data_IF_548956486212
#
_entry.id   IF_548956486212
#
_cell.length_a   1.000
_cell.length_b   1.000
_cell.length_c   1.000
_cell.angle_alpha   90.00
_cell.angle_beta   90.00
_cell.angle_gamma   90.00
#
_symmetry.space_group_name_H-M   'P 1'
#
loop_
_entity.id
_entity.type
_entity.pdbx_description
1 polymer ?
#
# COMPACT_ATOMS: atom_id res chain seq x y z
N UNK A 1 16.82 4.80 21.16
CA UNK A 1 16.53 5.08 19.95
C UNK A 1 16.31 6.87 19.52
N UNK A 2 17.53 7.06 18.56
CA UNK A 2 17.33 8.75 18.06
C UNK A 2 15.91 8.62 16.90
N UNK A 3 15.72 9.32 16.88
CA UNK A 3 14.14 9.90 15.74
C UNK A 3 14.66 9.44 14.79
N UNK A 4 15.54 9.87 14.04
CA UNK A 4 16.17 9.64 12.63
C UNK A 4 15.46 7.88 12.49
N UNK A 5 16.33 7.28 13.64
CA UNK A 5 16.33 5.76 13.55
C UNK A 5 14.66 5.11 13.56
N UNK A 6 14.28 5.83 14.04
CA UNK A 6 12.97 5.29 14.64
C UNK A 6 11.92 5.56 13.01
N UNK A 7 12.13 6.45 12.24
CA UNK A 7 11.53 7.14 11.45
C UNK A 7 11.72 6.19 10.01
N UNK A 8 13.62 6.36 9.92
CA UNK A 8 13.79 4.73 9.06
C UNK A 8 13.31 3.59 9.01
N UNK A 9 13.34 2.97 10.22
CA UNK A 9 12.72 1.86 10.44
C UNK A 9 10.79 1.67 10.63
N UNK A 10 10.38 2.56 10.45
CA UNK A 10 9.13 2.58 10.14
C UNK A 10 8.74 2.67 8.77
N UNK A 11 9.54 3.26 8.08
CA UNK A 11 9.70 3.42 6.50
C UNK A 11 9.98 2.24 5.95
N UNK A 12 11.00 1.86 6.60
CA UNK A 12 11.14 0.08 6.02
C UNK A 12 10.16 -0.60 6.31
N UNK A 13 9.19 -0.94 7.86
CA UNK A 13 8.36 -1.63 7.79
C UNK A 13 7.39 -1.17 6.72
N UNK A 14 6.81 0.03 6.38
CA UNK A 14 5.64 -0.14 5.56
C UNK A 14 6.27 -0.39 3.94
N UNK A 15 7.33 -0.39 3.74
CA UNK A 15 7.84 -1.21 2.45
C UNK A 15 7.68 -2.14 2.68
N UNK A 16 8.69 -3.08 3.29
CA UNK A 16 8.33 -4.81 3.31
C UNK A 16 6.60 -5.14 3.80
N UNK A 17 6.25 -4.54 4.60
CA UNK A 17 4.86 -4.83 4.89
C UNK A 17 4.21 -4.81 3.59
N UNK A 18 4.12 -3.81 3.17
CA UNK A 18 3.54 -3.64 1.58
C UNK A 18 4.04 -4.91 0.70
N UNK A 19 5.43 -4.89 0.48
CA UNK A 19 5.93 -5.76 -0.55
C UNK A 19 5.24 -7.08 -0.11
N UNK A 20 4.95 -7.59 1.35
CA UNK A 20 4.69 -9.00 1.43
C UNK A 20 3.46 -8.85 1.31
N UNK A 21 2.17 -7.76 1.29
CA UNK A 21 0.65 -8.03 1.24
C UNK A 21 0.61 -8.49 -0.41
N UNK A 22 1.41 -7.50 -1.21
CA UNK A 22 1.29 -7.49 -2.41
C UNK A 22 1.61 -8.73 -3.28
N UNK A 23 2.86 -9.16 -2.48
CA UNK A 23 3.11 -10.78 -3.01
C UNK A 23 2.48 -11.80 -2.72
N UNK A 24 1.98 -11.56 -1.12
CA UNK A 24 0.83 -12.94 -0.80
C UNK A 24 -0.48 -12.41 -2.34
N UNK A 25 -1.01 -11.10 -2.50
CA UNK A 25 -1.95 -11.19 -3.76
C UNK A 25 -1.37 -11.92 -4.81
N UNK A 26 -0.67 -11.76 -5.33
CA UNK A 26 -0.03 -12.36 -6.49
C UNK A 26 0.23 -14.19 -6.19
N UNK A 27 0.42 -14.26 -4.87
CA UNK A 27 0.59 -15.83 -4.48
C UNK A 27 -0.77 -16.56 -4.36
N UNK A 28 -1.69 -15.91 -3.98
CA UNK A 28 -2.96 -16.35 -4.44
C UNK A 28 -3.59 -16.66 -5.54
N UNK A 29 -3.10 -15.51 -6.41
CA UNK A 29 -3.73 -15.30 -7.60
C UNK A 29 -2.89 -16.21 -8.88
N UNK A 30 -1.24 -16.66 -8.61
CA UNK A 30 -0.38 -17.85 -9.31
C UNK A 30 -0.75 -18.59 -8.89
N UNK A 31 -0.30 -19.41 -7.60
CA UNK A 31 -0.56 -20.33 -6.83
C UNK A 31 -2.01 -20.99 -6.00
N UNK A 32 -2.58 -19.69 -5.95
CA UNK A 32 -4.08 -20.32 -5.06
C UNK A 32 -5.12 -20.54 -6.68
N UNK A 33 -4.62 -19.81 -7.61
CA UNK A 33 -6.00 -20.14 -8.84
C UNK A 33 -7.09 -19.28 -8.87
N UNK A 34 -7.12 -18.22 -7.29
CA UNK A 34 -8.14 -17.70 -7.44
C UNK A 34 -8.26 -16.57 -8.53
N UNK A 35 -9.40 -16.45 -8.92
CA UNK A 35 -9.29 -15.08 -10.19
C UNK A 35 -9.87 -13.95 -9.57
N UNK A 36 -8.81 -12.59 -9.71
CA UNK A 36 -9.16 -11.67 -9.27
C UNK A 36 -10.72 -11.17 -9.59
N UNK A 37 -11.06 -10.26 -9.04
CA UNK A 37 -11.98 -9.27 -9.36
C UNK A 37 -11.75 -7.66 -9.86
N UNK A 38 -12.32 -6.98 -10.77
CA UNK A 38 -11.84 -5.53 -11.06
C UNK A 38 -11.65 -5.07 -10.07
N UNK A 39 -12.37 -5.11 -8.92
CA UNK A 39 -11.96 -4.00 -7.64
C UNK A 39 -10.79 -4.69 -7.29
N UNK A 40 -10.30 -5.53 -6.98
CA UNK A 40 -9.53 -6.65 -6.45
C UNK A 40 -8.00 -6.39 -6.81
N UNK A 41 -7.92 -5.82 -8.50
CA UNK A 41 -7.12 -5.22 -9.12
C UNK A 41 -6.71 -3.93 -8.97
N UNK A 42 -7.72 -3.23 -8.94
CA UNK A 42 -7.58 -1.31 -8.75
C UNK A 42 -7.00 -1.49 -6.93
N UNK A 43 -7.16 -2.34 -6.45
CA UNK A 43 -6.72 -2.50 -5.07
C UNK A 43 -5.13 -2.71 -5.35
N UNK A 44 -4.71 -3.02 -6.28
CA UNK A 44 -3.19 -3.42 -6.17
C UNK A 44 -2.37 -2.05 -6.72
N UNK A 45 -3.40 -1.46 -7.50
CA UNK A 45 -2.77 -0.13 -8.26
C UNK A 45 -1.75 1.06 -6.91
N UNK A 46 -2.68 1.46 -6.05
CA UNK A 46 -1.90 1.87 -4.58
C UNK A 46 -0.84 1.21 -4.05
N UNK A 47 -0.48 -0.04 -4.45
CA UNK A 47 0.90 -0.76 -3.97
C UNK A 47 2.29 -0.09 -5.20
N UNK A 48 1.44 -0.34 -6.26
CA UNK A 48 2.41 -0.24 -7.49
C UNK A 48 2.99 1.36 -7.67
N UNK A 49 2.36 2.15 -7.03
CA UNK A 49 2.72 3.72 -7.02
C UNK A 49 3.35 3.78 -5.30
N UNK A 50 2.68 3.36 -4.40
CA UNK A 50 3.49 3.84 -3.10
C UNK A 50 4.48 2.87 -2.75
N UNK A 51 4.89 1.37 -3.39
CA UNK A 51 6.05 1.01 -3.02
C UNK A 51 7.52 1.58 -3.85
N UNK A 52 7.42 2.37 -5.26
CA UNK A 52 8.24 2.87 -5.27
C UNK A 52 8.81 4.25 -4.51
N UNK A 53 7.40 5.15 -4.62
CA UNK A 53 7.46 5.91 -3.16
C UNK A 53 8.13 5.71 -2.39
N UNK A 54 7.77 4.47 -1.48
CA UNK A 54 8.14 4.72 -0.23
C UNK A 54 9.86 3.68 -0.05
N UNK A 55 10.62 2.94 -1.27
CA UNK A 55 11.62 3.06 -1.20
C UNK A 55 12.45 4.45 -1.43
N UNK A 56 12.31 5.38 -2.24
CA UNK A 56 12.27 6.62 -2.77
C UNK A 56 12.43 7.43 -1.33
N UNK A 57 11.35 7.63 -0.37
CA UNK A 57 11.49 8.16 0.86
C UNK A 57 12.68 7.02 1.84
N UNK A 58 12.83 5.82 1.38
CA UNK A 58 14.16 5.45 2.28
C UNK A 58 15.46 5.92 1.90
N UNK A 59 15.61 6.07 0.55
CA UNK A 59 16.97 6.03 0.20
C UNK A 59 17.01 7.69 0.43
N UNK A 60 15.89 8.72 0.75
CA UNK A 60 16.43 9.94 1.02
C UNK A 60 16.24 10.67 2.50
N UNK A 61 15.95 9.28 3.18
CA UNK A 61 16.69 9.31 4.61
C UNK A 61 17.68 8.77 4.54
N UNK A 62 18.16 7.98 3.83
CA UNK A 62 19.55 7.33 3.78
C UNK A 62 20.81 8.46 3.65
N UNK A 63 20.40 9.20 2.19
CA UNK A 63 21.29 10.50 2.12
C UNK A 63 20.84 11.47 2.59
N UNK A 64 20.18 11.74 3.77
CA UNK A 64 20.02 12.84 4.88
C UNK A 64 19.32 14.15 4.59
N UNK A 65 18.54 13.71 3.71
CA UNK A 65 17.43 14.69 2.94
C UNK A 65 16.12 14.60 3.52
N UNK A 66 15.82 14.79 4.93
CA UNK A 66 14.40 14.52 5.85
C UNK A 66 13.34 15.22 5.37
N UNK A 67 13.59 16.71 4.75
CA UNK A 67 12.76 16.98 4.44
C UNK A 67 11.66 16.58 3.09
N UNK A 68 12.74 16.69 2.41
CA UNK A 68 12.09 15.78 1.17
C UNK A 68 11.59 14.53 1.28
N UNK A 69 12.12 13.19 2.00
CA UNK A 69 11.83 12.22 2.97
C UNK A 69 10.09 12.34 3.24
N UNK A 70 10.02 13.43 4.14
CA UNK A 70 9.19 14.19 4.53
C UNK A 70 7.80 14.47 3.91
N UNK A 71 7.82 14.78 2.45
CA UNK A 71 7.29 15.27 1.35
C UNK A 71 6.71 13.70 0.40
N UNK A 72 7.67 13.01 0.42
CA UNK A 72 7.18 11.99 -0.38
C UNK A 72 6.37 11.08 0.59
N UNK A 73 6.77 11.37 1.94
CA UNK A 73 6.37 10.17 2.70
C UNK A 73 4.57 10.69 2.86
N UNK A 74 4.05 11.65 2.75
CA UNK A 74 2.88 12.46 2.97
C UNK A 74 2.49 12.25 1.81
N UNK A 75 2.82 11.59 0.59
CA UNK A 75 2.24 11.08 -1.10
C UNK A 75 2.33 9.71 -0.85
N UNK A 76 3.10 9.02 -0.26
CA UNK A 76 2.92 7.96 -0.01
C UNK A 76 1.33 7.28 1.04
N UNK A 77 1.24 8.54 1.99
CA UNK A 77 -0.02 8.26 2.45
C UNK A 77 -1.51 8.82 2.62
N UNK A 78 -1.22 9.41 1.30
CA UNK A 78 -2.61 9.61 0.22
C UNK A 78 -2.63 8.77 -0.59
N UNK A 79 -1.77 7.73 -1.05
CA UNK A 79 -1.98 6.59 -2.13
C UNK A 79 -2.28 5.70 -1.05
N UNK A 80 -1.86 5.08 -0.06
CA UNK A 80 -2.09 4.31 0.98
C UNK A 80 -3.58 4.49 1.52
N UNK A 81 -3.97 6.06 1.94
CA UNK A 81 -5.04 6.35 2.33
C UNK A 81 -6.48 5.88 1.27
N UNK A 82 -6.08 6.24 -0.07
CA UNK A 82 -6.86 5.80 -1.00
C UNK A 82 -7.12 4.00 -1.06
N UNK A 83 -5.98 3.56 -1.09
CA UNK A 83 -5.92 2.06 -1.01
C UNK A 83 -6.85 1.48 -0.01
N UNK A 84 -7.12 1.75 1.27
CA UNK A 84 -7.45 1.32 2.43
C UNK A 84 -9.26 1.91 1.99
N UNK A 85 -9.58 3.21 1.78
CA UNK A 85 -10.32 3.43 1.33
C UNK A 85 -11.16 2.49 0.15
N UNK A 86 -10.63 1.74 -0.30
CA UNK A 86 -11.03 0.97 -1.54
C UNK A 86 -11.31 -0.65 -0.73
N UNK A 87 -10.50 -0.84 0.09
CA UNK A 87 -10.75 -2.32 1.01
C UNK A 87 -11.38 -1.78 1.73
N UNK A 88 -12.18 -0.53 2.42
CA UNK A 88 -13.03 -0.58 3.37
C UNK A 88 -14.14 -0.73 2.46
N UNK A 89 -14.56 -0.14 1.38
CA UNK A 89 -15.29 -0.14 0.45
C UNK A 89 -15.72 -1.86 -0.03
N UNK A 90 -14.85 -2.80 -0.15
CA UNK A 90 -15.39 -4.04 -0.43
C UNK A 90 -15.34 -4.54 1.01
N UNK A 91 -14.80 -4.26 1.86
CA UNK A 91 -15.19 -5.12 3.40
C UNK A 91 -16.49 -4.83 3.43
N UNK A 92 -17.22 -3.38 3.72
CA UNK A 92 -18.82 -3.24 3.56
C UNK A 92 -19.59 -3.52 2.76
N UNK A 93 -18.90 -3.98 1.27
CA UNK A 93 -20.55 -4.60 0.19
C UNK A 93 -20.02 -5.71 0.74
N UNK A 94 -19.26 -6.98 1.05
CA UNK A 94 -19.28 -8.25 1.77
C UNK A 94 -19.85 -8.15 3.12
N UNK A 95 -19.83 -7.65 3.97
CA UNK A 95 -20.69 -7.39 4.88
C UNK A 95 -22.39 -7.06 4.86
N UNK A 96 -22.45 -6.34 3.78
CA UNK A 96 -23.89 -6.33 3.43
C UNK A 96 -24.32 -4.48 4.04
N UNK A 97 -23.12 -3.67 4.56
CA UNK A 97 -23.38 -1.96 4.71
C UNK A 97 -23.77 -1.46 3.67
N UNK A 98 -23.38 -1.62 2.72
CA UNK A 98 -24.10 -1.08 1.43
C UNK A 98 -24.11 -1.85 -0.01
N UNK A 99 -24.69 -1.98 -0.92
CA UNK A 99 -24.65 -2.33 -2.34
C UNK A 99 -23.52 -2.17 -2.80
N UNK A 100 -23.00 -3.94 -3.15
CA UNK A 100 -21.44 -4.25 -3.80
C UNK A 100 -21.68 -3.62 -4.93
N UNK A 101 -20.43 -3.37 -5.72
CA UNK A 101 -19.90 -2.71 -7.16
C UNK A 101 -21.04 -3.65 -8.35
N UNK A 102 -21.82 -3.02 -8.98
CA UNK A 102 -22.34 -2.91 -10.13
C UNK A 102 -21.51 -3.37 -11.16
N UNK A 103 -20.76 -4.31 -11.32
CA UNK A 103 -20.07 -4.86 -12.38
C UNK A 103 -20.51 -6.50 -12.69
N UNK A 104 -20.94 -6.60 -13.73
CA UNK A 104 -21.47 -7.35 -14.40
C UNK A 104 -20.39 -8.78 -14.97
#
# INVERSE_FOLDING_TARGET
MTRDTLARNLTALVFFGGLAAIATAWGFQVFGGYLPCKLCLEQRVPYYVGLPLTALALLLQVTKRPGLASLVLLVVAVVFAYGSGLGIYQAGAEWGVWAGPVSY
#
